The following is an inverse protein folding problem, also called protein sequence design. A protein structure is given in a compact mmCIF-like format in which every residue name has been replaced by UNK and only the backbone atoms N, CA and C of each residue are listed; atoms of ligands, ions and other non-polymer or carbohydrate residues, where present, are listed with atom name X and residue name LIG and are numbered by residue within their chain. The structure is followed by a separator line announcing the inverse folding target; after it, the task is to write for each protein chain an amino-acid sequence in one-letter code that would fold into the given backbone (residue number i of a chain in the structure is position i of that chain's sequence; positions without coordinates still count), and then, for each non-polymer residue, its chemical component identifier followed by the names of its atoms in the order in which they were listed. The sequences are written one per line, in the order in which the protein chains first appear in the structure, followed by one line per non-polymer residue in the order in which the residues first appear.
data_IF_973063635066
#
_entry.id   IF_973063635066
#
_cell.length_a   1.000
_cell.length_b   1.000
_cell.length_c   1.000
_cell.angle_alpha   90.00
_cell.angle_beta   90.00
_cell.angle_gamma   90.00
#
_symmetry.space_group_name_H-M   'P 1'
#
loop_
_entity.id
_entity.type
_entity.pdbx_description
1 polymer ?
#
# COMPACT_ATOMS: atom_id res chain seq x y z
N UNK A 1 -44.52 -28.35 -17.55
CA UNK A 1 -42.63 -27.89 -16.98
C UNK A 1 -42.50 -26.78 -17.56
N UNK A 2 -42.41 -26.00 -16.24
CA UNK A 2 -41.70 -24.34 -16.47
C UNK A 2 -40.20 -24.14 -16.31
N UNK A 3 -39.91 -23.61 -17.50
CA UNK A 3 -38.86 -22.98 -17.81
C UNK A 3 -39.03 -21.97 -17.00
N UNK A 4 -37.77 -21.56 -15.89
CA UNK A 4 -37.46 -20.49 -15.57
C UNK A 4 -36.42 -19.50 -16.26
N UNK A 5 -36.87 -18.06 -16.34
CA UNK A 5 -36.32 -17.62 -17.63
C UNK A 5 -34.99 -16.82 -16.98
N UNK A 6 -33.85 -16.70 -17.94
CA UNK A 6 -32.81 -16.28 -17.19
C UNK A 6 -32.90 -14.88 -16.76
N UNK A 7 -32.10 -14.55 -15.77
CA UNK A 7 -31.96 -13.06 -15.20
C UNK A 7 -31.01 -12.36 -15.75
N UNK A 8 -31.76 -11.99 -17.04
CA UNK A 8 -31.30 -10.91 -17.66
C UNK A 8 -30.69 -9.66 -16.61
N UNK A 9 -28.96 -9.77 -15.95
CA UNK A 9 -28.96 -8.45 -15.42
C UNK A 9 -27.99 -7.33 -16.23
N UNK A 10 -28.74 -6.26 -16.20
CA UNK A 10 -28.68 -5.05 -16.10
C UNK A 10 -27.43 -4.71 -16.28
N UNK A 11 -26.44 -4.29 -17.15
CA UNK A 11 -24.80 -4.09 -17.40
C UNK A 11 -24.93 -2.57 -16.71
N UNK A 12 -25.61 -1.88 -17.00
CA UNK A 12 -25.61 -0.30 -16.53
C UNK A 12 -26.62 0.22 -15.46
N UNK A 13 -26.19 0.18 -14.63
CA UNK A 13 -27.23 1.44 -13.94
C UNK A 13 -26.79 3.10 -14.64
N UNK A 14 -27.52 3.58 -15.69
CA UNK A 14 -27.07 4.95 -16.28
C UNK A 14 -27.23 6.39 -15.51
N UNK A 15 -27.89 6.00 -13.88
CA UNK A 15 -27.67 6.61 -12.31
C UNK A 15 -26.20 6.96 -12.24
N UNK A 16 -25.22 6.10 -12.57
CA UNK A 16 -24.09 6.42 -11.93
C UNK A 16 -22.49 6.26 -12.77
N UNK A 17 -21.89 6.92 -13.21
CA UNK A 17 -20.37 6.64 -14.01
C UNK A 17 -20.21 5.48 -13.27
N UNK A 18 -19.91 3.81 -13.79
CA UNK A 18 -18.70 3.55 -13.41
C UNK A 18 -18.83 2.33 -14.57
N UNK A 19 -17.74 1.87 -14.52
CA UNK A 19 -17.27 0.76 -15.49
C UNK A 19 -18.30 -0.32 -15.74
N UNK A 20 -18.53 -1.28 -16.45
CA UNK A 20 -19.59 -2.27 -16.58
C UNK A 20 -18.92 -3.53 -15.91
N UNK A 21 -19.46 -4.30 -14.87
CA UNK A 21 -19.33 -5.25 -14.29
C UNK A 21 -18.64 -6.53 -15.19
N UNK A 22 -17.67 -7.10 -14.79
CA UNK A 22 -16.88 -7.83 -15.51
C UNK A 22 -18.01 -9.09 -15.24
N UNK A 23 -18.40 -10.35 -16.16
CA UNK A 23 -18.59 -11.52 -15.44
C UNK A 23 -17.99 -11.90 -14.29
N UNK A 24 -18.46 -13.29 -13.58
CA UNK A 24 -18.18 -13.73 -12.85
C UNK A 24 -16.68 -14.58 -12.37
N UNK A 25 -16.78 -15.34 -13.30
CA UNK A 25 -15.54 -16.47 -14.05
C UNK A 25 -14.05 -14.87 -14.41
N UNK A 26 -14.27 -13.98 -15.14
CA UNK A 26 -13.58 -13.22 -15.52
C UNK A 26 -13.04 -12.37 -14.16
N UNK A 27 -13.98 -12.10 -13.40
CA UNK A 27 -13.74 -10.96 -12.14
C UNK A 27 -12.61 -12.12 -11.15
N UNK A 28 -13.16 -13.39 -10.86
CA UNK A 28 -12.50 -13.98 -10.00
C UNK A 28 -11.15 -14.22 -10.58
N UNK A 29 -10.76 -14.56 -12.13
CA UNK A 29 -9.45 -14.40 -12.40
C UNK A 29 -8.80 -13.40 -12.32
N UNK A 30 -9.55 -11.94 -12.61
CA UNK A 30 -8.66 -10.95 -12.14
C UNK A 30 -8.59 -10.53 -10.89
N UNK A 31 -8.96 -10.91 -9.95
CA UNK A 31 -8.93 -10.62 -8.30
C UNK A 31 -7.85 -11.28 -7.75
N UNK A 32 -7.71 -12.93 -8.31
CA UNK A 32 -6.73 -13.80 -8.04
C UNK A 32 -5.41 -13.56 -8.53
N UNK A 33 -5.06 -12.84 -9.56
CA UNK A 33 -3.76 -12.64 -10.15
C UNK A 33 -3.93 -10.99 -9.75
N UNK A 34 -4.44 -9.99 -9.19
CA UNK A 34 -4.49 -9.06 -8.78
C UNK A 34 -3.76 -9.00 -7.31
N UNK A 35 -4.37 -10.44 -6.58
CA UNK A 35 -3.85 -10.76 -5.31
C UNK A 35 -2.62 -11.50 -4.86
N UNK A 36 -2.19 -12.23 -6.66
CA UNK A 36 -0.68 -13.01 -6.69
C UNK A 36 0.20 -12.04 -6.75
N UNK A 37 -0.47 -11.08 -7.75
CA UNK A 37 0.60 -9.98 -7.96
C UNK A 37 1.38 -9.00 -6.36
N UNK A 38 0.21 -9.15 -5.54
CA UNK A 38 0.27 -8.30 -4.41
C UNK A 38 0.44 -8.89 -3.50
N UNK A 39 0.41 -10.64 -3.01
CA UNK A 39 0.95 -11.65 -1.84
C UNK A 39 2.79 -11.20 -1.77
N UNK A 40 3.23 -11.01 -2.51
CA UNK A 40 4.80 -10.38 -2.22
C UNK A 40 4.98 -9.51 -1.28
N UNK A 41 4.20 -8.63 -1.08
CA UNK A 41 4.19 -6.82 -0.34
C UNK A 41 4.01 -7.17 1.54
N UNK A 42 2.68 -8.34 0.84
CA UNK A 42 2.41 -8.75 2.84
C UNK A 42 3.30 -9.09 3.64
N UNK A 43 4.60 -9.74 3.20
CA UNK A 43 5.43 -10.06 4.18
C UNK A 43 6.75 -8.95 4.70
N UNK A 44 6.85 -9.02 5.96
CA UNK A 44 7.29 -8.06 7.12
C UNK A 44 9.28 -8.30 6.81
N UNK A 45 9.58 -8.64 5.59
CA UNK A 45 10.91 -9.36 5.59
C UNK A 45 11.40 -9.38 4.41
N UNK A 46 10.53 -8.93 3.27
CA UNK A 46 10.65 -8.46 2.00
C UNK A 46 12.03 -7.69 1.53
N UNK A 47 12.89 -7.71 0.81
CA UNK A 47 14.00 -6.59 0.77
C UNK A 47 13.76 -5.99 -0.14
N UNK A 48 13.67 -4.96 -0.06
CA UNK A 48 13.06 -3.44 -1.09
C UNK A 48 13.39 -3.78 -2.69
N UNK A 49 14.89 -4.32 -2.66
CA UNK A 49 14.96 -4.93 -3.97
C UNK A 49 13.87 -6.28 -5.05
N UNK A 50 13.67 -6.90 -4.42
CA UNK A 50 12.61 -7.29 -4.83
C UNK A 50 11.29 -7.12 -5.35
N UNK A 51 10.84 -6.18 -4.54
CA UNK A 51 9.87 -5.42 -5.05
C UNK A 51 10.11 -4.82 -6.21
N UNK A 52 9.41 -4.91 -6.87
CA UNK A 52 9.58 -3.53 -8.32
C UNK A 52 8.73 -2.94 -7.96
N UNK A 53 9.68 -1.89 -7.81
CA UNK A 53 9.07 -0.34 -7.45
C UNK A 53 8.93 0.30 -9.02
N UNK A 54 8.42 0.87 -8.55
CA UNK A 54 7.97 2.06 -9.84
C UNK A 54 9.21 2.90 -10.17
N UNK A 55 9.76 2.87 -11.87
CA UNK A 55 11.14 3.79 -11.91
C UNK A 55 10.45 5.05 -11.18
N UNK A 56 9.66 5.89 -11.14
CA UNK A 56 9.99 6.74 -10.41
C UNK A 56 9.29 7.07 -9.05
N UNK A 57 10.02 5.59 -8.53
CA UNK A 57 9.35 5.24 -6.73
C UNK A 57 10.62 5.91 -6.35
N UNK A 58 10.18 6.98 -4.94
CA UNK A 58 11.29 7.19 -4.09
C UNK A 58 12.55 6.20 -3.79
N UNK A 59 13.74 5.99 -3.59
CA UNK A 59 14.05 5.65 -2.43
C UNK A 59 14.10 5.24 -1.08
N UNK A 60 13.57 4.28 -0.57
CA UNK A 60 13.25 4.23 1.26
C UNK A 60 14.60 4.75 1.66
N UNK A 61 14.22 5.10 2.78
CA UNK A 61 15.09 5.87 3.97
C UNK A 61 16.28 4.96 4.28
N UNK A 62 16.81 4.80 4.55
CA UNK A 62 18.13 3.53 5.15
C UNK A 62 18.04 4.38 6.95
N UNK A 63 17.79 3.01 7.79
CA UNK A 63 17.70 2.98 9.02
C UNK A 63 19.09 3.35 9.53
N UNK A 64 18.80 4.84 11.09
CA UNK A 64 20.04 5.33 11.23
C UNK A 64 20.77 3.99 12.26
N UNK A 65 19.95 3.02 12.71
CA UNK A 65 20.59 2.23 13.83
C UNK A 65 20.23 0.55 13.18
N UNK A 66 20.71 -0.67 13.65
CA UNK A 66 20.76 -1.80 13.60
C UNK A 66 20.21 -2.36 14.77
N UNK A 67 19.69 -3.27 14.70
CA UNK A 67 19.22 -4.04 16.09
C UNK A 67 17.67 -3.37 16.22
N UNK A 68 16.96 -3.78 17.46
CA UNK A 68 15.75 -3.60 17.79
C UNK A 68 15.97 -2.21 19.17
N UNK A 69 17.00 -2.28 19.07
CA UNK A 69 17.03 -0.92 20.41
C UNK A 69 17.86 0.07 20.25
N UNK A 70 17.17 1.42 20.23
CA UNK A 70 17.49 2.79 19.36
C UNK A 70 18.95 3.37 20.39
N UNK A 71 20.14 3.25 19.95
CA UNK A 71 21.40 3.64 20.98
C UNK A 71 21.81 4.72 21.53
N UNK A 72 20.49 6.07 21.15
CA UNK A 72 20.34 6.90 21.63
C UNK A 72 19.43 7.22 22.90
N UNK A 73 18.17 6.66 22.51
CA UNK A 73 17.02 6.80 23.45
C UNK A 73 16.79 5.32 24.41
N UNK A 74 17.33 4.17 23.98
CA UNK A 74 16.88 2.92 24.54
C UNK A 74 15.89 2.62 24.35
N UNK A 75 15.03 2.66 23.49
CA UNK A 75 13.48 2.52 23.34
C UNK A 75 13.45 1.45 22.12
N UNK A 76 12.93 0.32 22.52
CA UNK A 76 12.91 -1.09 22.13
C UNK A 76 11.82 -1.15 21.11
N UNK A 77 11.78 -1.40 19.82
CA UNK A 77 10.74 -1.54 19.27
C UNK A 77 9.99 -0.68 18.23
N UNK A 78 10.85 0.43 18.55
CA UNK A 78 10.40 1.84 17.76
C UNK A 78 10.89 1.85 16.57
N UNK A 79 10.24 3.35 15.99
CA UNK A 79 11.00 2.98 13.94
C UNK A 79 12.61 3.45 14.07
N UNK A 80 13.17 3.06 13.00
CA UNK A 80 14.52 2.53 13.40
C UNK A 80 15.69 3.90 12.50
N UNK A 81 14.51 4.83 13.20
CA UNK A 81 15.12 6.01 12.33
C UNK A 81 14.21 7.20 13.49
N UNK A 82 14.93 8.53 13.58
CA UNK A 82 13.61 9.08 14.60
C UNK A 82 12.72 9.97 13.70
N UNK A 83 11.54 10.14 14.04
CA UNK A 83 10.66 10.23 13.20
C UNK A 83 11.10 11.99 13.30
N UNK A 84 10.73 12.49 14.00
CA UNK A 84 10.67 14.18 14.08
C UNK A 84 12.20 14.88 14.19
N UNK A 85 12.88 15.38 13.20
CA UNK A 85 14.42 16.24 13.00
C UNK A 85 13.99 17.69 13.21
N UNK A 86 15.03 18.10 14.26
CA UNK A 86 15.48 19.61 13.79
C UNK A 86 16.02 20.28 12.44
N UNK A 87 14.99 20.66 11.85
CA UNK A 87 15.87 21.56 10.78
C UNK A 87 16.60 22.69 11.09
N UNK A 88 17.89 23.15 10.77
CA UNK A 88 18.46 23.92 10.73
C UNK A 88 18.21 25.41 11.46
N UNK A 89 16.76 26.25 11.44
CA UNK A 89 15.80 27.14 11.98
C UNK A 89 14.95 26.98 12.95
N UNK A 90 14.95 25.35 13.79
CA UNK A 90 14.09 25.37 14.44
C UNK A 90 12.81 24.45 14.27
N UNK A 91 12.37 24.06 13.20
CA UNK A 91 11.36 23.68 12.66
C UNK A 91 11.25 21.97 12.81
N UNK A 92 10.03 21.37 13.38
CA UNK A 92 10.20 19.91 13.52
C UNK A 92 9.19 19.38 12.16
N UNK A 93 10.06 18.61 11.53
CA UNK A 93 9.70 18.20 10.08
C UNK A 93 9.43 16.41 10.04
N UNK A 94 8.37 15.98 9.78
CA UNK A 94 8.48 14.63 9.44
C UNK A 94 8.59 14.53 7.78
N UNK A 95 10.02 13.90 7.52
CA UNK A 95 10.64 13.40 6.21
C UNK A 95 10.70 14.90 5.13
N UNK A 96 10.96 15.37 5.78
CA UNK A 96 10.99 17.21 5.58
C UNK A 96 9.98 18.16 5.13
N UNK A 97 8.61 17.40 5.48
CA UNK A 97 7.69 18.15 5.60
C UNK A 97 7.39 18.83 7.00
N UNK A 98 7.13 19.71 6.96
CA UNK A 98 6.05 20.60 8.34
C UNK A 98 4.83 20.09 8.26
N UNK A 99 4.47 19.45 9.49
CA UNK A 99 2.99 19.32 9.49
C UNK A 99 2.04 20.19 10.78
N UNK A 100 1.16 20.90 10.43
CA UNK A 100 0.54 21.91 11.31
C UNK A 100 -0.29 20.84 12.34
N UNK A 101 -0.81 21.39 13.54
CA UNK A 101 -1.56 20.48 13.87
C UNK A 101 -3.50 21.56 14.21
#
# INVERSE_FOLDING_TARGET
MYRALPILRRYSSLNRPAPIPLPREQQREFELLQRAAQAPLAGNNVKLDELQLHPDAREPLKPEFEGDVNPKTGEQGGPKREPVGHWAEGDWSFKGRVSDF
#
